data_IF_782996029703
#
_entry.id   IF_782996029703
#
_cell.length_a   1.000
_cell.length_b   1.000
_cell.length_c   1.000
_cell.angle_alpha   90.00
_cell.angle_beta   90.00
_cell.angle_gamma   90.00
#
_symmetry.space_group_name_H-M   'P 1'
#
loop_
_entity.id
_entity.type
_entity.pdbx_description
1 polymer ?
#
# COMPACT_ATOMS: atom_id res chain seq x y z
N UNK A 1 1.71 -15.82 -2.00
CA UNK A 1 2.63 -15.08 -1.22
C UNK A 1 2.27 -14.75 0.31
N UNK A 2 2.99 -15.24 1.27
CA UNK A 2 2.60 -15.39 3.00
C UNK A 2 2.37 -14.00 3.33
N UNK A 3 2.19 -13.59 4.47
CA UNK A 3 2.07 -11.98 5.36
C UNK A 3 4.14 -11.83 5.75
N UNK A 4 4.66 -13.72 5.67
CA UNK A 4 6.03 -13.33 6.13
C UNK A 4 6.71 -12.54 4.96
N UNK A 5 6.45 -13.22 3.96
CA UNK A 5 7.23 -12.56 2.64
C UNK A 5 6.91 -11.47 2.18
N UNK A 6 5.49 -11.38 2.94
CA UNK A 6 4.96 -9.40 2.50
C UNK A 6 6.19 -8.40 3.65
N UNK A 7 6.39 -8.96 4.64
CA UNK A 7 7.19 -8.33 5.45
C UNK A 7 8.56 -8.26 4.62
N UNK A 8 8.97 -9.39 4.40
CA UNK A 8 10.22 -9.01 3.41
C UNK A 8 10.26 -8.32 2.73
N UNK A 9 9.31 -7.73 2.26
CA UNK A 9 9.50 -7.15 1.10
C UNK A 9 9.35 -5.31 2.19
N UNK A 10 8.28 -5.46 2.40
CA UNK A 10 8.60 -4.19 3.35
C UNK A 10 9.91 -3.86 4.38
N UNK A 11 10.64 -4.84 4.82
CA UNK A 11 11.70 -4.86 5.08
C UNK A 11 12.80 -4.28 4.60
N UNK A 12 12.82 -4.71 2.77
CA UNK A 12 13.53 -3.50 1.91
C UNK A 12 12.91 -2.36 1.45
N UNK A 13 11.98 -1.89 2.13
CA UNK A 13 11.24 -0.42 1.98
C UNK A 13 11.82 0.37 3.27
N UNK A 14 12.97 -0.41 3.97
CA UNK A 14 13.19 -0.07 5.19
C UNK A 14 14.46 1.36 4.70
N UNK A 15 14.18 2.46 5.02
CA UNK A 15 15.86 3.18 4.63
C UNK A 15 15.13 3.91 3.01
N UNK A 16 14.00 3.80 2.89
CA UNK A 16 13.42 4.41 1.49
C UNK A 16 12.51 5.55 1.44
N UNK A 17 12.61 6.44 0.69
CA UNK A 17 11.70 7.63 0.32
C UNK A 17 10.43 6.79 -0.19
N UNK A 18 9.04 6.61 0.55
CA UNK A 18 7.91 6.21 0.37
C UNK A 18 7.40 7.13 -0.11
N UNK A 19 6.33 7.94 -1.66
CA UNK A 19 5.51 8.61 -2.47
C UNK A 19 4.41 7.89 -1.77
N UNK A 20 3.38 9.09 -1.22
CA UNK A 20 2.14 8.88 -1.67
C UNK A 20 1.31 8.71 -2.94
N UNK A 21 0.48 7.98 -3.02
CA UNK A 21 -0.61 7.91 -4.41
C UNK A 21 -1.20 9.13 -4.57
N UNK A 22 -1.90 9.70 -3.23
CA UNK A 22 -2.38 11.13 -2.85
C UNK A 22 -1.31 12.40 -3.44
N UNK A 23 -1.83 13.69 -3.16
CA UNK A 23 -0.84 14.89 -3.05
C UNK A 23 -0.35 14.48 -1.31
N UNK A 24 -0.41 13.62 -0.77
CA UNK A 24 -0.03 13.65 0.46
C UNK A 24 1.33 13.67 0.65
N UNK A 25 1.97 14.32 2.36
CA UNK A 25 2.90 13.78 2.74
C UNK A 25 3.32 12.23 2.76
N UNK A 26 4.36 12.05 1.48
CA UNK A 26 5.46 10.88 1.51
C UNK A 26 6.14 10.58 2.80
N UNK A 27 6.18 9.10 3.08
CA UNK A 27 6.59 8.68 4.22
C UNK A 27 8.05 7.78 4.53
N UNK A 28 9.36 7.84 5.35
CA UNK A 28 9.86 6.85 5.02
C UNK A 28 10.01 5.34 6.09
N UNK A 29 10.15 4.41 6.09
CA UNK A 29 10.36 3.50 6.87
C UNK A 29 11.20 3.74 7.61
N UNK A 30 11.25 3.60 9.08
CA UNK A 30 12.36 3.44 10.17
C UNK A 30 13.03 2.55 10.34
N UNK A 31 11.46 1.43 10.44
CA UNK A 31 11.75 0.39 11.28
C UNK A 31 10.74 -0.47 11.21
N UNK A 32 11.01 -1.94 11.03
CA UNK A 32 10.25 -3.30 11.24
C UNK A 32 10.44 -3.78 12.04
N UNK A 33 9.60 -3.34 12.91
CA UNK A 33 9.85 -4.25 14.44
C UNK A 33 8.79 -5.64 14.33
N UNK A 34 9.27 -6.65 14.23
CA UNK A 34 8.87 -8.29 14.13
C UNK A 34 8.72 -8.73 15.45
N UNK A 35 8.72 -7.91 16.89
CA UNK A 35 8.75 -9.09 18.12
C UNK A 35 7.40 -7.92 18.76
N UNK A 36 7.63 -6.78 18.22
CA UNK A 36 6.39 -6.06 18.78
C UNK A 36 5.29 -5.95 17.74
N UNK A 37 5.46 -6.77 16.38
CA UNK A 37 4.73 -6.51 15.34
C UNK A 37 4.47 -5.26 15.00
N UNK A 38 5.21 -4.69 14.84
CA UNK A 38 5.07 -3.03 14.57
C UNK A 38 6.05 -2.37 13.81
N UNK A 39 5.29 -1.48 12.17
CA UNK A 39 6.34 -0.93 11.24
C UNK A 39 6.41 0.82 12.01
N UNK A 40 7.28 0.83 12.18
CA UNK A 40 7.30 2.57 12.27
C UNK A 40 7.79 3.19 11.55
N UNK A 41 7.99 4.46 11.13
CA UNK A 41 8.11 5.27 10.09
C UNK A 41 7.60 6.77 10.48
N UNK A 42 8.27 7.88 9.67
CA UNK A 42 8.20 9.41 10.06
C UNK A 42 8.13 9.68 8.18
N UNK A 43 7.07 11.31 8.80
CA UNK A 43 6.72 11.65 7.29
C UNK A 43 7.88 12.58 7.42
N UNK A 44 7.86 12.84 5.85
CA UNK A 44 8.85 13.61 4.94
C UNK A 44 9.14 14.87 5.69
N UNK A 45 7.83 15.61 5.35
CA UNK A 45 7.97 16.65 5.47
C UNK A 45 7.73 17.43 6.96
N UNK A 46 7.30 16.85 8.04
CA UNK A 46 7.21 17.13 9.52
C UNK A 46 7.68 16.14 10.06
N UNK A 47 8.19 15.32 9.60
CA UNK A 47 9.11 14.26 10.50
C UNK A 47 8.37 13.53 11.91
N UNK A 48 7.07 13.60 11.68
CA UNK A 48 6.34 12.94 12.30
C UNK A 48 6.67 11.47 12.67
N UNK A 49 6.74 11.02 13.88
CA UNK A 49 6.91 9.61 14.06
C UNK A 49 5.65 9.15 13.90
N UNK A 50 5.54 7.66 13.61
CA UNK A 50 3.96 7.43 12.96
C UNK A 50 4.24 5.71 13.19
N UNK A 51 3.49 4.95 13.58
CA UNK A 51 3.53 3.51 13.47
C UNK A 51 2.15 3.04 13.69
N UNK A 52 2.32 1.63 12.68
CA UNK A 52 1.37 0.72 12.41
C UNK A 52 1.70 -0.52 12.51
N UNK A 53 0.66 -1.29 13.02
CA UNK A 53 0.35 -2.95 13.71
C UNK A 53 0.31 -3.73 12.30
N UNK A 54 1.01 -4.70 12.60
CA UNK A 54 0.87 -5.82 11.64
C UNK A 54 -0.04 -6.29 10.89
N UNK A 55 -1.41 -5.78 12.30
CA UNK A 55 -2.87 -6.37 11.57
C UNK A 55 -3.47 -5.64 10.44
N UNK A 56 -2.65 -4.34 10.83
CA UNK A 56 -3.67 -3.51 9.63
C UNK A 56 -3.33 -3.72 8.24
N UNK A 57 -2.01 -4.34 8.54
CA UNK A 57 -1.08 -4.34 6.68
C UNK A 57 -1.78 -5.51 6.53
N UNK A 58 -1.93 -6.70 7.37
CA UNK A 58 -2.20 -8.04 6.85
C UNK A 58 -3.40 -7.71 6.47
N UNK A 59 -4.50 -7.26 7.29
CA UNK A 59 -6.16 -7.11 6.68
C UNK A 59 -6.06 -6.61 5.30
N UNK A 60 -5.34 -5.24 4.94
CA UNK A 60 -5.13 -4.89 3.63
C UNK A 60 -4.44 -5.69 2.65
N UNK A 61 -3.82 -6.30 2.95
CA UNK A 61 -2.72 -7.65 2.60
C UNK A 61 -3.88 -8.78 1.74
N UNK A 62 -4.54 -9.55 2.43
CA UNK A 62 -5.41 -10.15 2.53
C UNK A 62 -6.85 -10.12 1.71
N UNK A 63 -7.06 -9.26 1.68
CA UNK A 63 -8.03 -8.45 1.07
C UNK A 63 -7.55 -8.01 -0.56
N UNK A 64 -6.45 -7.90 -0.67
CA UNK A 64 -5.57 -7.76 -2.46
C UNK A 64 -5.25 -8.64 -2.54
N UNK A 65 -5.30 -9.88 -1.95
CA UNK A 65 -4.99 -11.33 -2.33
C UNK A 65 -6.66 -11.82 -2.99
N UNK A 66 -7.22 -11.43 -2.20
CA UNK A 66 -9.03 -11.88 -2.62
C UNK A 66 -9.35 -11.10 -3.81
N UNK A 67 -9.15 -9.76 -3.85
CA UNK A 67 -10.32 -8.80 -4.77
C UNK A 67 -9.13 -8.22 -5.33
N UNK A 68 -9.59 -8.18 -6.72
CA UNK A 68 -9.16 -7.72 -7.95
C UNK A 68 -8.05 -6.07 -7.55
N UNK A 69 -9.23 -5.35 -6.55
CA UNK A 69 -8.54 -4.07 -6.18
C UNK A 69 -9.07 -3.77 -5.36
N UNK A 70 -8.54 -3.47 -4.41
CA UNK A 70 -8.78 -2.58 -2.64
C UNK A 70 -8.44 -1.40 -2.51
N UNK A 71 -9.73 -1.01 -1.99
CA UNK A 71 -9.52 0.31 -1.34
C UNK A 71 -9.67 0.51 0.04
N UNK A 72 -8.32 0.79 0.40
CA UNK A 72 -7.78 0.40 1.41
C UNK A 72 -8.41 1.28 3.03
N UNK A 73 -9.17 2.47 2.48
CA UNK A 73 -10.25 3.10 3.14
C UNK A 73 -11.45 2.38 4.28
N UNK A 74 -12.17 1.48 3.06
CA UNK A 74 -13.11 0.76 3.29
C UNK A 74 -12.67 -0.34 3.62
N UNK A 75 -11.82 -1.21 3.49
CA UNK A 75 -10.99 -1.73 5.16
C UNK A 75 -10.89 -1.52 5.86
N UNK A 76 -9.94 -0.76 6.48
CA UNK A 76 -9.91 0.05 7.58
C UNK A 76 -10.98 0.39 8.23
N UNK A 77 -12.20 0.47 7.90
CA UNK A 77 -13.44 1.05 8.67
C UNK A 77 -13.84 1.92 8.71
N UNK A 78 -13.11 3.19 8.36
CA UNK A 78 -12.99 4.56 8.34
C UNK A 78 -12.86 5.84 8.10
N UNK A 79 -13.29 7.32 8.34
CA UNK A 79 -12.58 8.37 7.71
C UNK A 79 -11.50 9.05 8.52
N UNK A 80 -10.36 8.57 8.51
CA UNK A 80 -9.55 9.20 9.17
C UNK A 80 -8.08 9.42 8.11
N UNK A 81 -7.38 10.50 7.98
CA UNK A 81 -6.64 10.88 7.25
C UNK A 81 -5.09 10.09 7.14
N UNK A 82 -4.82 9.68 8.46
CA UNK A 82 -3.80 8.68 8.57
C UNK A 82 -3.77 7.73 7.80
N UNK A 83 -4.74 6.83 7.11
CA UNK A 83 -4.75 5.86 6.98
C UNK A 83 -4.25 5.56 5.09
N UNK A 84 -3.69 6.95 4.82
CA UNK A 84 -3.23 7.14 3.54
C UNK A 84 -1.44 6.18 3.95
N UNK A 85 -1.23 6.10 5.00
CA UNK A 85 0.23 5.65 5.44
C UNK A 85 0.13 3.83 5.05
N UNK A 86 -0.69 2.99 5.67
CA UNK A 86 -0.53 1.63 5.10
C UNK A 86 -1.33 2.04 3.51
N UNK A 87 -1.54 2.33 2.91
CA UNK A 87 -1.97 2.38 1.31
C UNK A 87 -0.38 3.10 0.59
N UNK A 88 0.31 4.12 1.10
CA UNK A 88 1.56 4.28 0.79
C UNK A 88 2.48 3.07 0.81
N UNK A 89 2.30 2.13 1.76
CA UNK A 89 3.46 1.17 2.23
C UNK A 89 3.29 0.34 1.30
N UNK A 90 2.11 -0.13 0.95
CA UNK A 90 2.04 -1.22 -0.06
C UNK A 90 2.07 -1.15 -1.24
N UNK A 91 1.46 0.21 -1.57
CA UNK A 91 1.90 1.55 -3.14
C UNK A 91 2.81 1.60 -3.37
N UNK A 92 3.96 1.05 -2.69
CA UNK A 92 5.53 1.41 -3.37
C UNK A 92 6.07 -0.16 -3.52
N UNK A 93 5.61 -1.21 -3.07
CA UNK A 93 6.14 -2.55 -3.60
C UNK A 93 6.16 -2.91 -4.80
N UNK A 94 6.90 -3.21 -5.11
CA UNK A 94 6.70 -3.99 -6.97
C UNK A 94 5.99 -4.25 -7.27
N UNK A 95 5.42 -5.16 -6.97
CA UNK A 95 4.38 -6.45 -6.98
C UNK A 95 2.92 -5.29 -7.03
N UNK A 96 2.73 -4.47 -6.01
CA UNK A 96 1.43 -3.80 -5.82
C UNK A 96 1.01 -2.13 -7.34
N UNK A 97 0.40 -2.61 -7.47
CA UNK A 97 0.11 -0.70 -8.78
C UNK A 97 -1.29 -0.43 -7.90
N UNK A 98 -1.55 0.65 -8.55
CA UNK A 98 -2.66 1.82 -8.17
C UNK A 98 -3.56 1.85 -9.11
N UNK A 99 -5.04 2.16 -9.24
CA UNK A 99 -5.92 2.76 -9.97
C UNK A 99 -7.06 3.41 -9.53
N UNK A 100 -7.53 3.88 -10.14
CA UNK A 100 -8.96 4.66 -10.01
C UNK A 100 -9.92 4.23 -10.21
N UNK A 101 -10.99 3.64 -9.15
CA UNK A 101 -12.31 2.89 -9.77
C UNK A 101 -13.12 3.99 -9.00
N UNK A 102 -14.60 4.24 -9.97
CA UNK A 102 -15.38 5.32 -8.95
C UNK A 102 -14.85 6.63 -7.85
N UNK A 103 -14.00 7.48 -8.90
CA UNK A 103 -12.98 8.29 -8.92
C UNK A 103 -12.69 8.17 -7.27
N UNK A 104 -12.24 6.97 -6.67
CA UNK A 104 -11.59 6.07 -5.30
C UNK A 104 -10.28 5.49 -5.59
N UNK A 105 -9.21 5.85 -4.95
CA UNK A 105 -7.81 5.01 -5.69
C UNK A 105 -8.08 3.81 -4.61
N UNK A 106 -7.78 2.53 -6.01
CA UNK A 106 -7.63 1.11 -5.30
C UNK A 106 -6.18 1.18 -5.35
N UNK A 107 -5.44 -0.05 -4.40
CA UNK A 107 -4.61 -0.71 -4.79
C UNK A 107 -5.04 -2.27 -5.42
N UNK A 108 -3.90 -2.59 -6.02
CA UNK A 108 -4.15 -4.55 -7.36
C UNK A 108 -2.70 -4.90 -7.09
N UNK A 109 -2.98 -6.21 -7.29
CA UNK A 109 -1.70 -7.12 -7.42
C UNK A 109 -1.71 -6.99 -8.78
N UNK A 110 0.02 -6.58 -9.31
CA UNK A 110 0.30 -6.42 -10.76
C UNK A 110 1.05 -8.26 -10.59
N UNK A 111 0.68 -8.93 -11.07
CA UNK A 111 1.57 -10.41 -11.22
C UNK A 111 3.36 -10.15 -11.83
N UNK A 112 3.58 -8.82 -11.80
CA UNK A 112 5.06 -8.68 -12.01
C UNK A 112 5.48 -7.56 -11.23
N UNK A 113 6.57 -8.99 -10.53
CA UNK A 113 7.43 -8.36 -9.77
C UNK A 113 8.88 -7.40 -10.01
N UNK A 114 8.72 -6.92 -11.39
CA UNK A 114 10.35 -6.79 -12.22
C UNK A 114 10.54 -5.09 -11.81
N UNK A 115 9.83 -4.56 -10.66
CA UNK A 115 9.92 -2.82 -10.64
C UNK A 115 10.55 -2.51 -9.24
N UNK A 116 11.10 -1.40 -9.03
CA UNK A 116 12.03 -0.98 -8.25
C UNK A 116 11.23 -0.87 -6.63
N UNK A 117 11.32 -0.83 -5.33
CA UNK A 117 11.02 -0.62 -4.20
C UNK A 117 11.33 0.75 -3.84
N UNK A 118 10.04 1.37 -3.91
CA UNK A 118 10.16 2.99 -3.42
C UNK A 118 9.70 3.96 -4.76
N UNK A 119 8.80 2.91 -5.03
CA UNK A 119 8.23 3.29 -6.43
C UNK A 119 6.80 3.27 -6.69
N UNK A 120 5.35 4.19 -6.57
CA UNK A 120 4.68 4.44 -6.90
C UNK A 120 4.12 4.21 -8.46
N UNK A 121 3.57 3.11 -8.66
CA UNK A 121 3.05 2.84 -10.06
C UNK A 121 1.70 2.78 -10.46
N UNK A 122 0.95 3.68 -11.36
CA UNK A 122 -0.57 3.67 -11.81
C UNK A 122 -0.50 2.37 -12.23
N UNK A 123 -1.64 1.61 -12.02
CA UNK A 123 -1.90 0.57 -13.47
C UNK A 123 -1.98 1.23 -14.71
N UNK A 124 -1.65 0.12 -15.64
CA UNK A 124 -2.13 0.71 -17.50
C UNK A 124 -3.56 0.97 -17.55
N UNK A 125 -3.91 1.68 -18.42
CA UNK A 125 -5.84 2.14 -18.52
C UNK A 125 -6.47 0.60 -19.13
N UNK A 126 -5.59 0.26 -19.83
CA UNK A 126 -6.33 -1.61 -20.23
C UNK A 126 -6.51 -2.40 -19.22
N UNK A 127 -5.69 -2.22 -18.31
CA UNK A 127 -5.78 -3.58 -17.00
C UNK A 127 -6.78 -2.65 -15.97
N UNK A 128 -6.78 -1.15 -16.03
CA UNK A 128 -7.65 -0.44 -15.64
C UNK A 128 -9.13 -0.75 -15.46
N UNK A 129 -9.37 -0.85 -16.96
CA UNK A 129 -10.39 -1.04 -17.39
C UNK A 129 -11.47 -2.46 -17.65
N UNK A 130 -10.25 -3.24 -17.44
CA UNK A 130 -10.97 -5.21 -17.10
C UNK A 130 -11.28 -4.86 -15.66
N UNK A 131 -10.60 -4.31 -14.59
CA UNK A 131 -10.86 -4.31 -13.45
C UNK A 131 -12.40 -3.41 -13.24
N UNK A 132 -12.65 -2.25 -13.62
CA UNK A 132 -13.56 -1.55 -13.61
C UNK A 132 -14.86 -2.21 -14.10
N UNK A 133 -14.40 -3.28 -15.28
CA UNK A 133 -15.96 -3.51 -15.81
C UNK A 133 -16.78 -4.40 -14.66
N UNK A 134 -15.53 -5.15 -14.40
CA UNK A 134 -15.37 -6.36 -12.43
C UNK A 134 -16.41 -5.51 -11.78
N UNK A 135 -16.36 -4.46 -11.70
CA UNK A 135 -17.08 -3.74 -10.62
C UNK A 135 -18.09 -2.63 -11.32
N UNK A 136 -18.31 -3.38 -12.71
CA UNK A 136 -19.77 -2.36 -12.73
C UNK A 136 -21.33 -3.05 -12.91
N UNK A 137 -20.40 -5.16 -12.50
CA UNK A 137 -21.67 -5.63 -12.64
C UNK A 137 -22.54 -5.93 -10.56
#
# INVERSE_FOLDING_TARGET
>A
MTFDELLNEIDKLVGLELKSIARAEGVEITEVDRENKMIYMVTLEKRKKKKWGFDKIELIWEELCNEPAVHVESVLKGSNSSRSQPETILANLPSVEWLKVNKLKHLSLSGDSTRKYGTVQKMDDSKAEKIKEKYKN
#
